data_IF_674147181710
#
_entry.id   IF_674147181710
#
_cell.length_a   1.000
_cell.length_b   1.000
_cell.length_c   1.000
_cell.angle_alpha   90.00
_cell.angle_beta   90.00
_cell.angle_gamma   90.00
#
_symmetry.space_group_name_H-M   'P 1'
#
loop_
_entity.id
_entity.type
_entity.pdbx_description
1 polymer ?
#
# COMPACT_ATOMS: atom_id res chain seq x y z
N UNK A 1 -17.01 3.61 18.00
CA UNK A 1 -17.98 3.50 16.42
C UNK A 1 -18.05 2.00 16.85
N UNK A 2 -19.53 1.73 17.31
CA UNK A 2 -19.84 0.26 16.77
C UNK A 2 -19.76 -0.53 15.77
N UNK A 3 -19.02 -1.52 15.74
CA UNK A 3 -19.17 -1.94 14.45
C UNK A 3 -20.26 -3.12 14.14
N UNK A 4 -21.67 -3.15 14.93
CA UNK A 4 -22.70 -4.31 15.09
C UNK A 4 -23.77 -4.30 13.96
N UNK A 5 -23.34 -3.00 12.95
CA UNK A 5 -24.43 -2.13 11.92
C UNK A 5 -24.21 -2.89 10.38
N UNK A 6 -23.58 -3.77 10.62
CA UNK A 6 -22.67 -4.48 8.92
C UNK A 6 -22.80 -6.33 9.00
N UNK A 7 -24.39 -6.69 9.73
CA UNK A 7 -24.69 -7.52 9.35
C UNK A 7 -26.18 -7.67 9.60
N UNK A 8 -26.29 -7.44 7.84
CA UNK A 8 -27.78 -7.64 7.43
C UNK A 8 -27.96 -7.17 6.26
N UNK A 9 -28.32 -7.77 5.01
CA UNK A 9 -28.76 -7.63 3.40
C UNK A 9 -27.29 -7.45 2.43
N UNK A 10 -27.34 -9.17 2.57
CA UNK A 10 -26.12 -9.17 1.30
C UNK A 10 -26.94 -10.31 0.58
N UNK A 11 -28.20 -10.70 0.15
CA UNK A 11 -28.75 -11.35 -0.84
C UNK A 11 -29.39 -11.19 -1.58
N UNK A 12 -29.41 -10.42 -2.68
CA UNK A 12 -29.96 -10.62 -4.15
C UNK A 12 -29.12 -10.32 -5.30
N UNK A 13 -28.31 -11.21 -6.24
CA UNK A 13 -27.84 -11.29 -7.66
C UNK A 13 -28.77 -10.50 -8.21
N UNK A 14 -28.06 -9.43 -8.93
CA UNK A 14 -28.58 -9.40 -10.32
C UNK A 14 -27.51 -8.32 -11.00
N UNK A 15 -26.62 -9.49 -12.41
CA UNK A 15 -25.66 -8.70 -12.92
C UNK A 15 -27.15 -8.19 -14.83
N UNK A 16 -26.58 -7.42 -14.90
CA UNK A 16 -26.13 -7.12 -16.12
C UNK A 16 -24.74 -6.67 -17.15
N UNK A 17 -24.64 -7.67 -18.14
CA UNK A 17 -23.42 -7.54 -18.92
C UNK A 17 -24.35 -6.47 -19.74
N UNK A 18 -23.39 -5.21 -19.60
CA UNK A 18 -23.35 -4.32 -21.52
C UNK A 18 -22.33 -3.54 -21.64
N UNK A 19 -21.51 -4.65 -22.56
CA UNK A 19 -20.24 -3.68 -23.35
C UNK A 19 -20.76 -2.61 -24.22
N UNK A 20 -19.51 -1.87 -23.81
CA UNK A 20 -19.51 -0.19 -24.70
C UNK A 20 -18.25 -0.20 -25.06
N UNK A 21 -18.54 -0.53 -26.38
CA UNK A 21 -17.78 -0.08 -27.56
C UNK A 21 -16.87 1.48 -27.12
N UNK A 22 -15.53 1.52 -27.02
CA UNK A 22 -15.05 2.27 -27.51
C UNK A 22 -14.09 2.35 -28.38
N UNK A 23 -14.53 3.29 -30.05
CA UNK A 23 -13.72 3.07 -30.57
C UNK A 23 -12.58 4.27 -31.16
N UNK A 24 -11.08 3.33 -31.13
CA UNK A 24 -10.06 4.62 -31.05
C UNK A 24 -9.47 4.60 -32.32
N UNK A 25 -9.36 5.89 -32.93
CA UNK A 25 -8.31 5.97 -33.93
C UNK A 25 -6.86 4.97 -34.23
N UNK A 26 -7.17 4.82 -35.56
CA UNK A 26 -6.01 4.45 -36.17
C UNK A 26 -5.03 5.08 -36.38
N UNK A 27 -3.62 4.60 -36.17
CA UNK A 27 -2.85 5.09 -36.25
C UNK A 27 -1.67 4.33 -36.61
N UNK A 28 -1.69 4.28 -37.89
CA UNK A 28 -0.59 3.65 -38.54
C UNK A 28 0.83 4.55 -38.04
N UNK A 29 1.58 4.07 -37.79
CA UNK A 29 3.08 4.52 -37.48
C UNK A 29 4.17 3.12 -38.11
N UNK A 30 4.83 4.01 -38.91
CA UNK A 30 6.01 3.81 -39.75
C UNK A 30 6.83 3.42 -38.50
N UNK A 31 7.24 2.07 -38.61
CA UNK A 31 8.74 1.37 -37.91
C UNK A 31 9.92 2.10 -38.00
N UNK A 32 10.47 2.80 -37.50
CA UNK A 32 11.35 3.43 -37.52
C UNK A 32 12.66 3.12 -36.35
N UNK A 33 13.21 1.76 -36.31
CA UNK A 33 14.31 1.21 -35.61
C UNK A 33 15.02 2.10 -34.72
N UNK A 34 14.50 2.02 -33.56
CA UNK A 34 15.98 2.39 -32.37
C UNK A 34 15.08 1.73 -31.32
N UNK A 35 15.42 0.18 -30.96
CA UNK A 35 15.37 -0.66 -30.08
C UNK A 35 15.23 0.10 -28.14
N UNK A 36 14.31 0.89 -28.26
CA UNK A 36 14.08 1.09 -26.63
C UNK A 36 13.38 -0.22 -26.40
N UNK A 37 14.39 -0.90 -25.42
CA UNK A 37 13.13 -2.08 -24.46
C UNK A 37 12.11 -1.34 -23.58
N UNK A 38 11.20 -1.15 -23.75
CA UNK A 38 10.39 -0.59 -22.94
C UNK A 38 10.39 -1.08 -21.54
N UNK A 39 10.83 -0.35 -20.79
CA UNK A 39 10.78 -0.60 -19.22
C UNK A 39 9.51 -1.65 -18.44
N UNK A 40 9.45 -2.40 -18.69
CA UNK A 40 8.60 -3.63 -17.41
C UNK A 40 8.67 -3.37 -16.27
N UNK A 41 7.73 -3.88 -15.80
CA UNK A 41 7.73 -4.06 -13.94
C UNK A 41 7.88 -2.80 -13.58
N UNK A 42 8.26 -2.03 -12.02
CA UNK A 42 8.16 -1.11 -11.34
C UNK A 42 8.95 0.18 -11.80
N UNK A 43 10.16 -0.42 -12.96
CA UNK A 43 10.79 0.54 -13.85
C UNK A 43 9.66 1.25 -14.85
N UNK A 44 8.48 0.48 -14.98
CA UNK A 44 7.96 1.42 -15.81
C UNK A 44 7.11 2.54 -15.59
N UNK A 45 6.93 1.64 -13.87
CA UNK A 45 5.96 3.22 -13.36
C UNK A 45 6.77 4.39 -12.33
N UNK A 46 7.87 3.71 -11.95
CA UNK A 46 8.61 4.61 -10.98
C UNK A 46 10.45 5.51 -12.30
N UNK A 47 10.43 5.39 -13.37
CA UNK A 47 11.45 5.33 -14.18
C UNK A 47 12.60 4.11 -14.32
N UNK A 48 13.17 3.75 -14.85
CA UNK A 48 14.57 2.92 -14.90
C UNK A 48 15.58 3.26 -13.85
N UNK A 49 15.71 4.40 -13.72
CA UNK A 49 17.04 4.82 -12.86
C UNK A 49 16.27 5.22 -11.64
N UNK A 50 15.29 4.88 -11.19
CA UNK A 50 14.87 4.81 -9.34
C UNK A 50 14.61 4.28 -9.16
N UNK A 51 14.55 2.74 -9.60
CA UNK A 51 14.16 1.46 -9.52
C UNK A 51 15.68 0.66 -8.72
N UNK A 52 15.97 0.24 -7.63
CA UNK A 52 17.26 -0.67 -7.21
C UNK A 52 16.53 -1.99 -6.95
N UNK A 53 16.47 -2.97 -7.67
CA UNK A 53 16.14 -4.43 -6.83
C UNK A 53 17.21 -4.96 -6.25
N UNK A 54 16.63 -5.67 -5.36
CA UNK A 54 17.82 -6.17 -4.15
C UNK A 54 16.67 -7.52 -3.73
N UNK A 55 17.59 -8.83 -4.34
CA UNK A 55 17.64 -10.24 -3.40
C UNK A 55 18.10 -10.40 -2.03
N UNK A 56 17.16 -10.62 -1.12
CA UNK A 56 17.89 -10.85 0.08
C UNK A 56 17.90 -12.17 0.54
N UNK A 57 19.46 -13.28 0.40
CA UNK A 57 18.91 -14.34 1.02
C UNK A 57 19.79 -14.79 2.70
N UNK A 58 18.48 -14.10 2.98
CA UNK A 58 18.62 -14.70 4.54
C UNK A 58 16.90 -15.62 5.09
N UNK A 59 16.89 -16.45 5.23
CA UNK A 59 15.55 -17.07 6.19
C UNK A 59 14.25 -16.54 6.17
N UNK A 60 14.52 -15.19 6.64
CA UNK A 60 13.00 -14.36 6.82
C UNK A 60 13.11 -13.87 5.23
N UNK A 61 13.61 -13.54 4.63
CA UNK A 61 13.55 -12.99 3.40
C UNK A 61 13.47 -14.02 2.06
N UNK A 62 13.74 -15.15 2.07
CA UNK A 62 14.25 -16.08 1.21
C UNK A 62 12.79 -15.85 0.20
N UNK A 63 13.39 -16.01 -1.01
CA UNK A 63 12.01 -16.11 -1.88
C UNK A 63 11.65 -14.53 -2.52
N UNK A 64 11.92 -13.61 -1.35
CA UNK A 64 11.52 -12.50 -1.37
C UNK A 64 12.41 -11.45 -2.78
N UNK A 65 11.75 -10.46 -3.79
CA UNK A 65 12.80 -9.66 -3.96
C UNK A 65 12.05 -8.41 -3.73
N UNK A 66 12.87 -7.33 -3.20
CA UNK A 66 12.69 -6.18 -2.90
C UNK A 66 13.08 -4.94 -4.31
N UNK A 67 11.73 -3.86 -4.32
CA UNK A 67 12.20 -2.85 -5.78
C UNK A 67 11.92 -2.09 -4.79
N UNK A 68 13.44 -1.43 -4.44
CA UNK A 68 13.62 -0.18 -3.61
C UNK A 68 13.34 1.02 -4.61
N UNK A 69 12.35 1.68 -4.21
CA UNK A 69 11.95 2.85 -5.27
C UNK A 69 11.93 4.20 -4.49
N UNK A 70 12.38 5.11 -4.91
CA UNK A 70 12.18 6.92 -4.51
C UNK A 70 10.39 7.46 -5.04
N UNK A 71 9.51 7.55 -4.40
CA UNK A 71 8.01 7.67 -5.12
C UNK A 71 8.11 9.51 -4.79
N UNK A 72 7.54 9.27 -5.57
CA UNK A 72 6.75 10.96 -5.91
C UNK A 72 5.86 11.57 -4.75
N UNK A 73 5.08 11.02 -4.81
CA UNK A 73 3.88 10.77 -3.60
C UNK A 73 3.69 9.62 -3.15
N UNK A 74 3.42 9.94 -1.87
CA UNK A 74 2.93 8.96 -0.64
C UNK A 74 1.64 8.99 -0.24
N UNK A 75 0.58 10.09 -0.10
CA UNK A 75 -0.58 10.51 0.63
C UNK A 75 -1.49 10.05 -0.78
N UNK A 76 -2.46 9.28 -0.73
CA UNK A 76 -3.39 8.98 -2.14
C UNK A 76 -4.76 9.23 -1.85
N UNK A 77 -5.29 9.50 -2.38
CA UNK A 77 -6.89 10.35 -2.24
C UNK A 77 -7.78 8.83 -2.66
N UNK A 78 -8.33 7.80 -1.82
CA UNK A 78 -9.26 7.24 -2.26
C UNK A 78 -10.96 7.43 -3.13
N UNK A 79 -10.83 6.91 -4.51
CA UNK A 79 -12.01 7.63 -5.57
C UNK A 79 -13.01 7.69 -4.54
N UNK A 80 -13.97 8.78 -4.75
CA UNK A 80 -15.26 9.17 -4.08
C UNK A 80 -16.37 8.22 -4.24
N UNK A 81 -16.25 7.33 -5.31
CA UNK A 81 -17.33 6.09 -5.47
C UNK A 81 -17.30 5.36 -4.71
N UNK A 82 -15.97 5.06 -3.90
CA UNK A 82 -15.72 3.79 -3.15
C UNK A 82 -16.65 4.07 -1.42
N UNK A 83 -16.84 2.98 -1.34
CA UNK A 83 -17.55 2.97 0.07
C UNK A 83 -16.77 3.07 0.88
N UNK A 84 -15.08 3.32 1.41
CA UNK A 84 -14.25 3.07 2.02
C UNK A 84 -14.58 4.37 3.06
N UNK A 85 -14.96 4.31 4.91
CA UNK A 85 -15.43 5.18 5.48
C UNK A 85 -13.77 6.31 5.63
N UNK A 86 -12.49 6.27 4.58
CA UNK A 86 -11.53 6.95 4.71
C UNK A 86 -11.31 7.33 3.33
N UNK A 87 -10.54 8.84 2.96
CA UNK A 87 -10.51 9.20 1.99
C UNK A 87 -9.08 9.34 1.37
N UNK A 88 -8.06 9.22 2.41
CA UNK A 88 -6.92 9.13 2.54
C UNK A 88 -6.47 7.99 2.85
N UNK A 89 -5.02 7.58 1.70
CA UNK A 89 -4.47 6.82 2.71
C UNK A 89 -2.83 6.78 2.41
N UNK A 90 -2.20 6.19 3.16
CA UNK A 90 -0.62 6.37 3.35
C UNK A 90 0.00 4.86 2.84
N UNK A 91 0.76 4.11 1.80
CA UNK A 91 1.06 2.91 1.74
C UNK A 91 2.04 3.02 1.65
N UNK A 92 3.38 2.71 2.59
CA UNK A 92 5.14 2.31 2.14
C UNK A 92 5.11 1.52 1.15
N UNK A 93 4.78 0.48 1.24
CA UNK A 93 5.17 -0.87 0.13
C UNK A 93 4.04 -0.80 -0.75
N UNK A 94 4.59 -1.88 -1.81
CA UNK A 94 3.41 -3.10 -2.53
C UNK A 94 3.66 -3.66 -3.02
N UNK A 95 2.88 -4.86 -2.83
CA UNK A 95 2.86 -6.41 -2.46
C UNK A 95 3.14 -6.80 -0.96
N UNK A 96 2.81 -7.69 -0.91
CA UNK A 96 2.71 -8.42 0.62
C UNK A 96 3.13 -9.84 0.96
N UNK A 97 4.08 -9.65 2.09
CA UNK A 97 4.17 -11.03 2.45
C UNK A 97 3.77 -11.97 3.38
N UNK A 98 2.28 -11.11 3.87
CA UNK A 98 1.55 -12.28 4.39
C UNK A 98 0.66 -13.16 3.40
N UNK A 99 0.88 -13.29 2.40
CA UNK A 99 0.30 -13.72 1.32
C UNK A 99 -0.97 -15.07 1.39
N UNK A 100 -1.73 -13.39 1.91
CA UNK A 100 -3.38 -13.89 2.34
C UNK A 100 -3.83 -14.50 0.93
N UNK A 101 -4.35 -15.43 1.27
CA UNK A 101 -5.15 -16.00 -0.08
C UNK A 101 -6.68 -15.49 -0.72
N UNK A 102 -7.31 -14.57 0.23
CA UNK A 102 -8.18 -13.97 -0.28
C UNK A 102 -7.88 -12.11 -0.24
N UNK A 103 -6.77 -11.62 -0.27
CA UNK A 103 -6.47 -10.39 -0.39
C UNK A 103 -6.85 -10.11 -2.13
N UNK A 104 -7.77 -8.79 -1.85
CA UNK A 104 -7.94 -8.12 -2.92
C UNK A 104 -7.20 -7.46 -3.61
N UNK A 105 -6.05 -6.71 -2.97
CA UNK A 105 -4.97 -5.76 -3.14
C UNK A 105 -4.11 -6.77 -4.54
N UNK A 106 -4.09 -8.09 -4.46
CA UNK A 106 -3.58 -8.73 -5.33
C UNK A 106 -3.57 -8.50 -6.83
N UNK A 107 -4.92 -7.47 -6.92
CA UNK A 107 -5.06 -7.15 -8.01
C UNK A 107 -3.95 -5.69 -8.66
N UNK A 108 -3.69 -5.22 -7.49
CA UNK A 108 -2.88 -4.09 -7.85
C UNK A 108 -1.46 -4.13 -8.29
N UNK A 109 -1.01 -5.36 -8.29
CA UNK A 109 0.72 -5.74 -9.00
C UNK A 109 0.25 -5.50 -10.52
N UNK A 110 -1.08 -6.04 -11.14
CA UNK A 110 -1.13 -5.74 -12.61
C UNK A 110 -0.52 -4.24 -12.95
N UNK A 111 -0.72 -2.91 -12.56
CA UNK A 111 -0.19 -1.81 -12.60
C UNK A 111 1.24 -1.73 -12.34
N UNK A 112 1.84 -2.61 -11.96
CA UNK A 112 3.13 -2.89 -12.04
C UNK A 112 3.86 -3.54 -13.06
N UNK A 113 2.79 -4.09 -14.12
CA UNK A 113 3.26 -5.32 -14.36
C UNK A 113 3.91 -7.08 -13.90
N UNK A 114 3.60 -6.87 -12.83
CA UNK A 114 4.28 -7.86 -11.85
C UNK A 114 2.68 -8.72 -12.22
N UNK A 115 3.19 -9.91 -11.56
CA UNK A 115 2.30 -11.28 -11.17
C UNK A 115 1.50 -11.02 -10.28
N UNK A 116 0.01 -11.59 -10.37
CA UNK A 116 -0.70 -10.91 -8.90
C UNK A 116 -1.31 -12.11 -8.03
N UNK A 117 -0.49 -13.64 -8.61
CA UNK A 117 -0.26 -14.74 -8.13
C UNK A 117 0.95 -14.38 -6.71
N UNK A 118 1.79 -15.17 -7.21
CA UNK A 118 3.05 -15.41 -5.90
C UNK A 118 3.78 -13.84 -6.05
N UNK A 119 3.56 -13.38 -7.37
CA UNK A 119 4.20 -12.24 -7.27
C UNK A 119 4.25 -10.87 -6.31
N UNK A 120 2.61 -10.88 -6.03
CA UNK A 120 2.08 -10.11 -5.07
C UNK A 120 2.90 -10.72 -4.02
N UNK A 121 3.01 -12.04 -3.53
CA UNK A 121 3.82 -12.13 -2.21
C UNK A 121 5.13 -11.98 -2.01
N UNK A 122 5.49 -12.01 -3.25
CA UNK A 122 7.46 -12.41 -3.11
C UNK A 122 8.28 -10.98 -4.27
N UNK A 123 7.27 -10.41 -4.68
CA UNK A 123 7.89 -9.00 -5.39
C UNK A 123 6.97 -7.60 -4.45
N UNK A 124 8.31 -7.34 -3.28
CA UNK A 124 7.65 -6.15 -3.02
C UNK A 124 8.05 -4.77 -3.22
N UNK A 125 7.79 -3.60 -3.76
CA UNK A 125 8.10 -2.27 -4.04
C UNK A 125 8.26 -1.62 -2.61
N UNK A 126 9.71 -1.11 -2.32
CA UNK A 126 9.87 -0.24 -0.89
C UNK A 126 9.83 0.96 -1.50
N UNK A 127 9.33 2.02 -1.13
CA UNK A 127 8.88 3.71 -1.17
C UNK A 127 10.16 4.05 -0.06
N UNK A 128 11.61 3.98 -0.56
CA UNK A 128 12.66 4.02 0.46
C UNK A 128 12.25 5.54 0.75
N UNK A 129 11.92 6.56 0.89
CA UNK A 129 12.04 7.91 0.66
C UNK A 129 10.40 8.46 1.34
N UNK A 130 9.45 6.78 2.02
CA UNK A 130 8.10 7.31 2.42
C UNK A 130 8.18 8.75 3.69
N UNK A 131 8.79 8.58 4.34
CA UNK A 131 8.78 9.74 5.66
C UNK A 131 9.10 11.05 5.77
N UNK A 132 10.43 11.18 4.63
CA UNK A 132 10.83 11.83 4.09
C UNK A 132 9.63 13.19 3.18
N UNK A 133 8.81 11.87 2.02
CA UNK A 133 8.00 12.36 1.71
C UNK A 133 6.70 12.55 2.28
N UNK A 134 6.33 12.19 3.11
CA UNK A 134 5.03 12.25 3.95
C UNK A 134 5.32 13.95 4.60
N UNK A 135 6.72 13.99 5.65
CA UNK A 135 6.18 15.39 5.86
C UNK A 135 6.47 16.56 5.05
N UNK A 136 7.01 16.09 3.75
CA UNK A 136 6.47 17.27 2.94
C UNK A 136 5.01 17.08 2.55
N UNK A 137 4.50 16.50 2.05
CA UNK A 137 3.13 16.29 1.78
C UNK A 137 2.12 17.01 3.17
N UNK A 138 2.33 16.81 4.45
CA UNK A 138 1.59 16.83 5.37
C UNK A 138 1.89 18.65 5.78
N UNK A 139 2.74 18.73 5.09
CA UNK A 139 3.57 20.04 5.36
C UNK A 139 2.88 21.20 4.42
N UNK A 140 2.35 20.65 3.29
CA UNK A 140 2.06 21.55 2.05
C UNK A 140 0.65 21.93 2.48
N UNK A 141 0.25 23.50 1.92
CA UNK A 141 -0.52 24.64 2.25
C UNK A 141 -2.11 24.16 2.08
N UNK A 142 -2.32 22.87 0.83
CA UNK A 142 -3.05 22.66 0.76
C UNK A 142 -3.75 21.51 1.89
N UNK A 143 -2.97 20.77 2.02
CA UNK A 143 -3.13 20.04 3.23
C UNK A 143 -3.74 20.44 4.75
N UNK A 144 -5.54 19.57 4.33
CA UNK A 144 -6.03 19.77 5.59
C UNK A 144 -6.17 19.42 6.88
N UNK A 145 -5.17 18.35 7.46
CA UNK A 145 -5.27 17.44 8.14
C UNK A 145 -6.23 16.11 8.54
N UNK A 146 -6.83 15.88 7.41
CA UNK A 146 -7.54 15.15 7.08
C UNK A 146 -7.11 13.51 7.65
N UNK A 147 -7.89 12.48 7.99
CA UNK A 147 -7.28 11.18 8.89
C UNK A 147 -6.86 10.50 7.45
N UNK A 148 -5.84 9.74 8.10
CA UNK A 148 -5.03 8.73 7.08
C UNK A 148 -5.29 7.40 7.71
N UNK A 149 -5.49 6.38 6.64
CA UNK A 149 -5.51 5.14 6.72
C UNK A 149 -4.16 4.55 6.17
N UNK A 150 -3.53 3.51 6.96
CA UNK A 150 -2.56 2.71 6.41
C UNK A 150 -3.25 1.00 6.78
N UNK A 151 -2.37 0.32 5.91
CA UNK A 151 -2.41 -1.20 6.32
C UNK A 151 -3.79 -1.58 5.39
N UNK A 152 -4.64 -0.57 4.48
CA UNK A 152 -5.92 -0.78 3.79
C UNK A 152 -5.59 -1.53 2.87
N UNK A 153 -4.83 -1.33 1.74
CA UNK A 153 -4.38 -2.11 0.70
C UNK A 153 -3.17 -3.07 0.88
N UNK A 154 -1.71 -2.87 1.43
CA UNK A 154 -0.71 -3.66 1.88
C UNK A 154 -0.35 -3.70 3.24
N UNK A 155 -0.02 -4.33 4.22
CA UNK A 155 0.06 -4.62 5.65
C UNK A 155 1.47 -3.47 5.74
N UNK A 156 1.19 -2.44 6.53
CA UNK A 156 2.83 -1.92 6.83
C UNK A 156 3.32 -2.15 7.74
N UNK A 157 3.51 -3.25 8.56
CA UNK A 157 3.84 -3.90 9.97
C UNK A 157 3.89 -5.20 8.62
N UNK A 158 4.15 -5.41 7.27
CA UNK A 158 4.86 -6.86 6.84
C UNK A 158 6.06 -7.30 7.23
N UNK A 159 7.12 -8.58 7.11
CA UNK A 159 8.43 -8.83 7.26
C UNK A 159 9.09 -7.48 6.29
N UNK A 160 8.92 -6.65 5.25
CA UNK A 160 9.69 -5.48 5.10
C UNK A 160 10.03 -4.29 6.19
N UNK A 161 8.88 -4.41 6.41
CA UNK A 161 8.67 -3.55 7.95
C UNK A 161 10.65 -3.81 8.91
N UNK A 162 10.26 -5.22 8.96
CA UNK A 162 11.68 -5.50 9.87
C UNK A 162 12.61 -5.22 9.36
N UNK A 163 13.36 -4.56 8.08
CA UNK A 163 14.27 -4.10 7.34
C UNK A 163 14.10 -2.56 7.41
N UNK A 164 13.37 -2.16 6.62
CA UNK A 164 13.37 -1.35 6.09
C UNK A 164 12.96 0.20 6.77
N UNK A 165 12.34 -0.33 8.40
CA UNK A 165 11.85 0.53 9.40
C UNK A 165 11.15 1.60 9.01
N UNK A 166 10.05 2.01 8.57
CA UNK A 166 9.24 2.93 7.15
C UNK A 166 8.47 3.80 7.97
N UNK A 167 7.81 2.68 8.88
CA UNK A 167 6.49 3.26 10.08
C UNK A 167 7.35 4.01 11.03
N UNK A 168 8.66 4.07 12.05
CA UNK A 168 8.73 5.04 13.12
C UNK A 168 8.45 6.29 12.29
N UNK A 169 9.43 6.36 11.10
CA UNK A 169 9.28 7.53 10.44
C UNK A 169 8.34 8.20 9.86
N UNK A 170 7.38 7.43 9.43
CA UNK A 170 5.99 7.70 8.78
C UNK A 170 5.00 8.27 10.26
N UNK A 171 5.15 7.45 11.45
CA UNK A 171 4.94 7.71 12.87
C UNK A 171 4.92 9.19 13.34
N UNK A 172 6.40 9.41 13.42
CA UNK A 172 7.21 10.68 13.60
C UNK A 172 6.05 11.45 12.64
N UNK A 173 6.53 11.68 11.33
CA UNK A 173 5.24 12.70 10.41
C UNK A 173 4.39 13.32 10.36
N UNK A 174 3.81 11.92 10.78
CA UNK A 174 2.03 11.89 11.25
C UNK A 174 1.67 12.99 13.05
N UNK A 175 2.61 12.28 13.64
CA UNK A 175 2.76 13.09 15.04
C UNK A 175 3.20 14.73 15.31
N UNK A 176 4.28 14.86 14.45
CA UNK A 176 4.80 16.60 14.27
C UNK A 176 3.63 17.24 13.63
N UNK A 177 2.66 16.69 12.68
CA UNK A 177 1.91 17.49 12.33
C UNK A 177 0.52 17.09 13.15
N UNK A 178 0.45 16.44 14.41
CA UNK A 178 -0.57 16.47 14.94
C UNK A 178 -2.10 15.80 13.84
N UNK A 179 -1.54 15.05 12.88
CA UNK A 179 -2.44 14.62 11.91
C UNK A 179 -3.00 13.09 12.04
N UNK A 180 -4.52 13.12 12.21
CA UNK A 180 -4.61 12.05 12.82
C UNK A 180 -4.27 10.66 11.72
N UNK A 181 -4.56 9.48 12.71
CA UNK A 181 -4.27 7.98 11.78
C UNK A 181 -5.02 6.64 12.03
N UNK A 182 -5.05 6.10 11.40
CA UNK A 182 -5.16 4.89 11.72
C UNK A 182 -4.43 3.86 10.65
N UNK A 183 -4.15 2.51 11.71
CA UNK A 183 -3.69 1.48 11.65
C UNK A 183 -4.18 0.25 11.16
N UNK A 184 -4.05 -0.35 10.01
CA UNK A 184 -4.67 -1.95 9.92
C UNK A 184 -3.75 -3.27 9.75
N UNK A 185 -3.61 -3.74 10.66
CA UNK A 185 -2.39 -4.79 10.80
C UNK A 185 -2.78 -6.46 11.15
N UNK A 186 -1.81 -7.11 10.31
CA UNK A 186 -1.82 -8.97 10.97
C UNK A 186 -0.56 -9.03 11.86
N UNK A 187 0.44 -8.06 11.53
CA UNK A 187 1.71 -7.88 11.76
C UNK A 187 2.10 -7.59 13.24
N UNK A 188 2.24 -8.52 14.32
CA UNK A 188 2.78 -8.06 15.82
C UNK A 188 4.17 -7.15 15.70
N UNK A 189 4.72 -7.20 14.48
CA UNK A 189 5.64 -6.11 14.81
C UNK A 189 5.19 -4.31 14.64
N UNK A 190 3.94 -4.29 14.98
CA UNK A 190 3.84 -2.95 15.68
C UNK A 190 4.03 -2.48 16.83
N UNK A 191 3.85 -4.01 17.68
CA UNK A 191 4.71 -3.75 19.10
C UNK A 191 6.14 -2.96 19.42
N UNK A 192 6.77 -3.25 18.62
CA UNK A 192 8.15 -2.61 17.91
C UNK A 192 7.97 -0.67 19.01
N UNK A 193 6.95 -0.80 18.03
CA UNK A 193 6.81 0.87 17.87
C UNK A 193 5.58 1.55 18.80
N UNK A 194 5.19 0.85 19.30
CA UNK A 194 4.08 1.20 20.80
C UNK A 194 4.68 2.22 21.74
N UNK A 195 5.45 2.96 22.36
CA UNK A 195 5.96 3.88 22.36
C UNK A 195 5.42 5.24 21.40
N UNK A 196 6.36 5.15 20.75
CA UNK A 196 5.85 6.11 19.59
C UNK A 196 4.34 6.57 19.11
N UNK A 197 3.36 5.54 19.11
CA UNK A 197 2.06 4.77 18.89
C UNK A 197 1.39 5.95 19.88
N UNK A 198 1.73 5.75 21.33
CA UNK A 198 1.60 6.45 22.68
C UNK A 198 1.27 8.00 22.35
N UNK A 199 2.49 8.02 22.22
CA UNK A 199 3.46 9.65 22.15
C UNK A 199 2.30 10.49 20.94
N UNK A 200 1.92 9.90 19.51
CA UNK A 200 1.39 10.18 18.80
C UNK A 200 0.10 10.54 19.50
N UNK A 201 -0.63 8.93 19.91
CA UNK A 201 -2.03 9.77 20.65
C UNK A 201 -2.04 10.39 21.18
N UNK A 202 -0.96 11.23 22.58
CA UNK A 202 -1.11 12.19 23.46
C UNK A 202 -1.10 13.44 22.62
N UNK A 203 -1.10 13.65 20.92
CA UNK A 203 -1.39 15.06 20.31
C UNK A 203 -2.68 15.01 19.12
N UNK A 204 -2.90 13.80 18.86
CA UNK A 204 -3.77 13.27 17.62
C UNK A 204 -4.42 11.97 18.08
N UNK A 205 -5.62 12.18 17.00
CA UNK A 205 -6.44 10.90 17.17
C UNK A 205 -5.24 9.51 16.61
N UNK A 206 -5.59 8.25 17.22
CA UNK A 206 -4.72 7.41 16.83
C UNK A 206 -5.71 6.41 17.10
N UNK A 207 -5.86 5.40 15.77
CA UNK A 207 -6.44 4.00 16.64
C UNK A 207 -5.55 2.92 15.47
N UNK A 208 -5.58 1.77 16.18
CA UNK A 208 -5.23 0.74 15.26
C UNK A 208 -5.96 -0.55 15.62
N UNK A 209 -6.57 -1.44 14.33
CA UNK A 209 -7.20 -2.47 14.38
C UNK A 209 -6.08 -3.23 13.83
N UNK A 210 -6.53 -4.94 14.39
CA UNK A 210 -5.75 -5.97 13.92
C UNK A 210 -6.79 -7.20 13.27
N UNK A 211 -6.28 -7.73 12.34
CA UNK A 211 -6.98 -8.84 11.30
C UNK A 211 -6.54 -9.90 11.87
N UNK A 212 -7.43 -10.84 12.43
CA UNK A 212 -7.15 -12.22 13.14
C UNK A 212 -7.58 -12.89 12.27
N UNK A 213 -6.67 -13.76 12.06
CA UNK A 213 -7.46 -14.95 10.37
C UNK A 213 -7.84 -16.07 11.02
N UNK A 214 -7.56 -16.62 12.33
CA UNK A 214 -7.62 -17.80 13.13
C UNK A 214 -7.85 -17.50 14.65
N UNK A 215 -8.67 -18.29 15.19
CA UNK A 215 -8.56 -18.32 16.80
C UNK A 215 -7.98 -19.92 17.18
N UNK A 216 -7.91 -20.92 16.02
CA UNK A 216 -7.07 -22.08 16.15
C UNK A 216 -5.93 -21.74 16.99
N UNK A 217 -5.56 -22.22 18.21
CA UNK A 217 -4.49 -21.90 19.35
C UNK A 217 -2.77 -22.82 18.39
N UNK A 218 -3.42 -23.50 17.86
CA UNK A 218 -2.46 -24.61 17.13
C UNK A 218 -2.37 -24.84 15.79
N UNK A 219 -2.53 -23.45 15.31
CA UNK A 219 -2.50 -22.71 13.68
C UNK A 219 -0.99 -21.76 13.13
#
# INVERSE_FOLDING_TARGET
MRWDSLTDDANTADSPDEAADADGPDATATADGTGATRATGPAALFGAGAVTTRTIDTPEFRGITFHEVRARSLVNRVPGASRMPFEWTVNPYRGCSHACVYCFARRTHAYLDLDTGLGFDSQIVVKTNAPELLRRELAAPRWTGAHIAMGTNVDCYQRAEGRYRLMPGIIEALRERANPFSILTKGTMILRDLDLLTEAAGVTEVSTAFSIGTLDEDA
#
